data_IF_893492953607
#
_entry.id   IF_893492953607
#
_cell.length_a   1.000
_cell.length_b   1.000
_cell.length_c   1.000
_cell.angle_alpha   90.00
_cell.angle_beta   90.00
_cell.angle_gamma   90.00
#
_symmetry.space_group_name_H-M   'P 1'
#
loop_
_entity.id
_entity.type
_entity.pdbx_description
1 polymer ?
#
# COMPACT_ATOMS: atom_id res chain seq x y z
N UNK A 1 1.58 6.10 -26.40
CA UNK A 1 1.00 4.69 -26.07
C UNK A 1 1.27 5.01 -23.73
N UNK A 2 -0.01 5.07 -23.15
CA UNK A 2 0.75 4.71 -21.83
C UNK A 2 -0.11 3.33 -21.43
N UNK A 3 0.82 2.93 -20.58
CA UNK A 3 1.27 1.54 -19.71
C UNK A 3 0.36 1.86 -18.67
N UNK A 4 -0.81 1.39 -17.91
CA UNK A 4 -1.04 1.46 -16.56
C UNK A 4 -0.84 0.86 -15.61
N UNK A 5 -0.47 -0.61 -15.80
CA UNK A 5 0.43 -1.75 -14.95
C UNK A 5 0.93 -2.32 -15.02
N UNK A 6 1.73 -3.10 -14.53
CA UNK A 6 1.45 -5.07 -15.20
C UNK A 6 0.43 -5.54 -15.08
N UNK A 7 0.09 -6.27 -16.24
CA UNK A 7 -1.33 -7.37 -15.90
C UNK A 7 -1.24 -8.37 -15.11
N UNK A 8 -0.21 -9.24 -15.98
CA UNK A 8 0.66 -10.78 -15.21
C UNK A 8 2.11 -11.10 -16.25
N UNK A 9 2.65 -11.59 -15.10
CA UNK A 9 3.72 -12.12 -15.47
C UNK A 9 3.51 -13.64 -15.70
N UNK A 10 3.78 -14.23 -16.42
CA UNK A 10 3.95 -15.77 -17.16
C UNK A 10 4.83 -16.17 -16.28
N UNK A 11 4.82 -17.40 -16.25
CA UNK A 11 6.34 -18.35 -15.20
C UNK A 11 5.98 -19.78 -15.93
N UNK A 12 7.03 -20.21 -16.57
CA UNK A 12 6.94 -21.67 -16.81
C UNK A 12 7.59 -22.35 -15.99
N UNK A 13 7.00 -23.52 -15.64
CA UNK A 13 7.35 -24.59 -14.61
C UNK A 13 7.54 -25.62 -14.72
N UNK A 14 8.27 -26.53 -14.24
CA UNK A 14 8.81 -27.84 -15.09
C UNK A 14 7.63 -28.93 -14.25
N UNK A 15 7.42 -28.82 -12.65
CA UNK A 15 5.90 -29.68 -12.01
C UNK A 15 5.13 -29.08 -11.66
N UNK A 16 3.80 -29.09 -12.73
CA UNK A 16 2.46 -28.13 -11.86
C UNK A 16 2.04 -28.14 -10.37
N UNK A 17 1.78 -29.35 -10.29
CA UNK A 17 1.72 -29.55 -8.58
C UNK A 17 2.34 -29.22 -7.89
N UNK A 18 3.88 -29.07 -8.17
CA UNK A 18 4.52 -28.55 -6.95
C UNK A 18 4.38 -27.27 -7.31
N UNK A 19 4.68 -26.52 -8.09
CA UNK A 19 4.53 -24.78 -8.37
C UNK A 19 3.43 -24.43 -8.18
N UNK A 20 1.89 -24.98 -8.16
CA UNK A 20 0.76 -24.60 -7.84
C UNK A 20 0.77 -24.98 -6.20
N UNK A 21 1.15 -25.70 -5.26
CA UNK A 21 1.59 -25.44 -4.12
C UNK A 21 2.20 -24.80 -3.89
N UNK A 22 3.14 -24.52 -4.67
CA UNK A 22 3.91 -23.35 -3.62
C UNK A 22 3.55 -21.71 -3.86
N UNK A 23 3.23 -21.86 -5.13
CA UNK A 23 2.34 -20.17 -5.26
C UNK A 23 0.58 -19.68 -4.57
N UNK A 24 0.34 -21.56 -4.46
CA UNK A 24 -0.82 -21.02 -3.52
C UNK A 24 -0.94 -21.06 -2.24
N UNK A 25 -0.20 -21.80 -1.64
CA UNK A 25 0.23 -22.67 -0.24
C UNK A 25 1.11 -21.65 0.26
N UNK A 26 2.34 -21.89 -0.26
CA UNK A 26 3.27 -21.01 0.61
C UNK A 26 3.53 -19.34 -0.07
N UNK A 27 2.92 -18.96 -0.58
CA UNK A 27 2.88 -17.61 -0.85
C UNK A 27 1.68 -17.42 -1.13
N UNK A 28 0.59 -17.78 -1.12
CA UNK A 28 -0.72 -17.32 -0.32
C UNK A 28 -1.60 -16.82 -1.31
N UNK A 29 -1.22 -17.25 -2.65
CA UNK A 29 -2.36 -16.63 -3.70
C UNK A 29 -2.94 -16.90 -4.22
N UNK A 30 -4.03 -16.22 -4.53
CA UNK A 30 -5.84 -17.02 -4.97
C UNK A 30 -5.56 -17.24 -5.99
N UNK A 31 -6.43 -18.45 -6.72
CA UNK A 31 -6.95 -18.65 -7.79
C UNK A 31 -7.68 -17.93 -8.56
N UNK A 32 -7.29 -17.57 -9.50
CA UNK A 32 -8.81 -16.95 -10.77
C UNK A 32 -8.92 -17.79 -11.39
N UNK A 33 -8.14 -18.79 -12.01
CA UNK A 33 -8.86 -19.32 -13.15
C UNK A 33 -7.70 -20.96 -13.58
N UNK A 34 -8.37 -22.11 -13.59
CA UNK A 34 -7.26 -23.05 -13.46
C UNK A 34 -7.55 -23.81 -15.10
N UNK A 35 -6.86 -24.00 -15.53
CA UNK A 35 -7.14 -24.77 -17.28
C UNK A 35 -6.37 -25.34 -17.56
N UNK A 36 -6.92 -27.00 -17.93
CA UNK A 36 -5.92 -27.96 -18.40
C UNK A 36 -6.53 -27.87 -20.02
N UNK A 37 -5.18 -27.41 -21.08
CA UNK A 37 -5.01 -27.35 -22.08
C UNK A 37 -4.41 -28.50 -22.97
N UNK A 38 -6.00 -29.77 -23.26
CA UNK A 38 -5.22 -30.82 -23.83
C UNK A 38 -4.32 -31.27 -25.34
N UNK A 39 -4.64 -30.04 -26.08
CA UNK A 39 -4.01 -30.06 -27.10
C UNK A 39 -2.21 -29.38 -26.80
N UNK A 40 -2.04 -29.15 -25.91
CA UNK A 40 -0.67 -28.43 -25.42
C UNK A 40 -0.57 -29.22 -24.65
N UNK A 41 -0.80 -30.50 -23.57
CA UNK A 41 -0.14 -31.32 -22.41
C UNK A 41 -0.01 -30.37 -21.87
N UNK A 42 -1.08 -28.99 -21.15
CA UNK A 42 -0.20 -28.11 -20.73
C UNK A 42 -1.16 -27.48 -19.85
N UNK A 43 -1.54 -27.36 -18.25
CA UNK A 43 -2.00 -26.13 -17.32
C UNK A 43 -1.48 -24.95 -17.96
N UNK A 44 -2.92 -24.43 -17.60
CA UNK A 44 -2.68 -22.35 -17.59
C UNK A 44 -3.35 -22.28 -16.19
N UNK A 45 -2.60 -22.02 -14.76
CA UNK A 45 -3.19 -21.33 -14.27
C UNK A 45 -3.11 -19.90 -13.60
N UNK A 46 -4.16 -19.13 -13.34
CA UNK A 46 -4.22 -17.59 -13.21
C UNK A 46 -4.03 -17.73 -11.78
N UNK A 47 -3.24 -16.74 -11.30
CA UNK A 47 -3.30 -16.47 -9.78
C UNK A 47 -3.05 -14.53 -9.10
N UNK A 48 -3.86 -14.47 -8.08
CA UNK A 48 -3.98 -12.88 -8.06
C UNK A 48 -3.31 -12.88 -6.88
N UNK A 49 -3.04 -11.09 -6.76
CA UNK A 49 -2.12 -10.80 -5.72
C UNK A 49 -3.25 -9.43 -5.35
N UNK A 50 -3.00 -9.26 -3.91
CA UNK A 50 -4.37 -8.22 -3.89
C UNK A 50 -4.90 -6.83 -3.96
N UNK A 51 -3.79 -6.79 -4.90
CA UNK A 51 -3.77 -5.37 -6.37
C UNK A 51 -4.05 -5.44 -7.08
N UNK A 52 -4.88 -7.09 -7.66
CA UNK A 52 -4.94 -7.51 -9.03
C UNK A 52 -4.06 -7.77 -9.77
N UNK A 53 -3.14 -7.52 -9.88
CA UNK A 53 -1.53 -8.29 -10.31
C UNK A 53 -1.73 -9.53 -10.46
N UNK A 54 -1.11 -10.43 -11.67
CA UNK A 54 -1.56 -11.61 -11.80
C UNK A 54 0.12 -12.81 -12.35
N UNK A 55 0.10 -13.39 -11.80
CA UNK A 55 0.92 -14.84 -12.12
C UNK A 55 -0.08 -15.54 -12.72
N UNK A 56 0.68 -16.04 -14.19
CA UNK A 56 -0.30 -17.25 -14.73
C UNK A 56 1.26 -17.95 -15.00
N UNK A 57 0.64 -19.43 -14.18
CA UNK A 57 1.79 -20.56 -14.60
C UNK A 57 1.58 -21.32 -15.44
N UNK A 58 2.48 -21.72 -16.40
CA UNK A 58 1.94 -23.00 -17.12
C UNK A 58 3.22 -24.38 -17.19
N UNK A 59 2.67 -25.18 -17.60
CA UNK A 59 3.29 -26.27 -17.12
C UNK A 59 3.49 -26.92 -19.17
N UNK A 60 4.87 -26.77 -19.58
CA UNK A 60 5.16 -27.52 -20.91
C UNK A 60 6.15 -29.15 -20.92
N UNK A 61 5.34 -29.77 -21.22
CA UNK A 61 6.41 -31.15 -21.17
C UNK A 61 8.07 -31.01 -21.79
N UNK A 62 9.06 -31.41 -21.37
CA UNK A 62 10.05 -31.07 -21.93
C UNK A 62 10.78 -29.39 -21.90
N UNK A 63 10.00 -28.60 -21.69
CA UNK A 63 10.56 -27.33 -21.49
C UNK A 63 12.04 -26.97 -20.88
N UNK A 64 13.01 -26.68 -20.76
CA UNK A 64 14.40 -26.24 -21.06
C UNK A 64 14.22 -25.65 -19.47
N UNK A 65 15.38 -26.58 -18.60
CA UNK A 65 15.23 -25.82 -16.84
C UNK A 65 16.53 -24.34 -17.28
N UNK A 66 15.56 -23.61 -15.91
CA UNK A 66 16.34 -21.79 -16.53
C UNK A 66 17.46 -21.76 -16.75
N UNK A 67 17.89 -21.28 -18.13
CA UNK A 67 19.28 -21.22 -18.64
C UNK A 67 20.33 -20.45 -17.98
N UNK A 68 19.57 -19.44 -16.96
CA UNK A 68 20.33 -18.14 -16.83
C UNK A 68 20.17 -17.95 -15.38
N UNK A 69 21.03 -18.30 -14.16
CA UNK A 69 21.24 -17.43 -12.55
C UNK A 69 21.82 -15.97 -13.04
N UNK A 70 21.64 -15.30 -11.70
CA UNK A 70 20.79 -14.01 -12.00
C UNK A 70 21.22 -12.68 -13.16
N UNK A 71 22.19 -13.19 -13.21
CA UNK A 71 22.67 -11.55 -13.97
C UNK A 71 22.65 -12.02 -15.74
N UNK A 72 22.09 -12.93 -16.46
CA UNK A 72 21.78 -12.58 -17.75
C UNK A 72 20.38 -11.43 -17.70
N UNK A 73 20.90 -11.28 -19.22
CA UNK A 73 19.82 -10.12 -19.69
C UNK A 73 18.71 -10.78 -20.05
N UNK A 74 17.28 -10.26 -19.68
CA UNK A 74 16.35 -10.60 -19.26
C UNK A 74 15.80 -10.55 -18.04
N UNK A 75 14.43 -11.19 -18.03
CA UNK A 75 14.39 -11.11 -16.17
C UNK A 75 14.33 -11.57 -15.27
N UNK A 76 15.35 -10.68 -14.82
CA UNK A 76 16.52 -11.45 -13.39
C UNK A 76 15.62 -12.32 -12.09
N UNK A 77 14.42 -11.44 -11.91
CA UNK A 77 14.22 -12.03 -10.75
C UNK A 77 12.26 -11.37 -10.95
N UNK A 78 11.50 -12.10 -9.91
CA UNK A 78 10.44 -11.29 -9.43
C UNK A 78 10.38 -10.60 -8.08
N UNK A 79 9.86 -9.55 -7.93
CA UNK A 79 9.69 -8.80 -6.52
C UNK A 79 8.45 -8.90 -5.93
N UNK A 80 7.89 -8.95 -4.79
CA UNK A 80 6.65 -8.65 -3.75
C UNK A 80 7.14 -8.08 -2.65
N UNK A 81 6.14 -7.01 -2.96
CA UNK A 81 6.29 -6.04 -1.75
C UNK A 81 5.49 -6.73 -0.63
N UNK A 82 6.44 -6.35 0.93
CA UNK A 82 5.86 -6.78 1.96
C UNK A 82 5.97 -5.86 3.32
N UNK A 83 5.45 -5.83 4.27
CA UNK A 83 5.36 -4.36 5.46
C UNK A 83 6.27 -4.90 6.48
N UNK A 84 6.52 -6.45 6.16
CA UNK A 84 7.51 -6.46 7.35
C UNK A 84 8.71 -7.65 6.78
N UNK A 85 9.77 -7.39 6.54
CA UNK A 85 10.64 -8.72 5.44
C UNK A 85 11.02 -9.65 6.29
N UNK A 86 11.30 -8.83 7.58
CA UNK A 86 11.79 -10.32 8.40
C UNK A 86 10.79 -11.33 8.81
N UNK A 87 9.52 -10.73 8.90
CA UNK A 87 8.46 -11.16 9.55
C UNK A 87 7.81 -12.74 8.08
N UNK A 88 8.33 -12.11 7.22
CA UNK A 88 7.64 -12.90 5.65
C UNK A 88 8.70 -13.61 5.52
N UNK A 89 10.15 -13.41 6.20
CA UNK A 89 11.14 -14.51 5.60
C UNK A 89 10.88 -15.52 7.04
N UNK A 90 10.58 -15.13 7.93
CA UNK A 90 10.62 -16.45 9.03
C UNK A 90 9.13 -17.19 8.86
N UNK A 91 8.37 -16.63 8.29
CA UNK A 91 7.39 -17.23 7.50
C UNK A 91 7.94 -18.31 6.67
N UNK A 92 8.28 -18.03 5.39
CA UNK A 92 8.88 -18.44 4.59
C UNK A 92 10.20 -19.99 4.92
N UNK A 93 10.47 -19.62 5.76
CA UNK A 93 11.95 -20.81 6.55
C UNK A 93 10.99 -21.19 7.36
N UNK A 94 9.86 -21.28 8.08
CA UNK A 94 9.06 -22.03 8.89
C UNK A 94 8.31 -23.10 7.91
N UNK A 95 8.09 -22.94 6.55
CA UNK A 95 7.54 -23.53 5.54
C UNK A 95 8.67 -24.06 4.94
N UNK A 96 10.12 -24.29 5.23
CA UNK A 96 11.04 -25.08 4.80
C UNK A 96 11.52 -24.43 3.44
N UNK A 97 11.62 -23.66 3.25
CA UNK A 97 11.61 -22.43 2.15
C UNK A 97 12.89 -21.65 2.42
N UNK A 98 14.33 -22.12 1.97
CA UNK A 98 16.26 -21.39 2.14
C UNK A 98 15.34 -19.82 1.51
N UNK A 99 15.79 -18.71 2.26
CA UNK A 99 16.15 -17.65 2.54
C UNK A 99 17.39 -17.18 2.54
N UNK A 100 18.11 -16.14 1.73
CA UNK A 100 18.87 -15.54 1.78
C UNK A 100 18.91 -14.71 2.79
N UNK A 101 19.71 -14.34 3.22
CA UNK A 101 20.09 -13.11 4.76
C UNK A 101 19.32 -11.73 4.40
N UNK A 102 18.97 -11.03 5.59
CA UNK A 102 18.41 -9.97 4.80
C UNK A 102 19.28 -8.79 4.30
N UNK A 103 19.02 -7.60 3.64
CA UNK A 103 19.63 -6.88 3.57
C UNK A 103 18.86 -5.58 3.36
N UNK A 104 19.95 -4.13 3.40
CA UNK A 104 19.01 -3.02 3.30
C UNK A 104 19.52 -2.32 2.14
N UNK A 105 18.75 -2.27 1.13
CA UNK A 105 18.51 -1.01 -0.13
C UNK A 105 19.56 0.26 0.11
N UNK A 106 20.69 0.13 -0.24
CA UNK A 106 22.09 1.49 0.08
C UNK A 106 21.00 3.21 -0.66
N UNK A 107 19.65 2.78 -1.95
CA UNK A 107 19.28 3.91 -1.87
C UNK A 107 18.38 4.23 -1.37
N UNK A 108 17.23 3.45 -1.23
CA UNK A 108 15.92 2.99 -0.45
C UNK A 108 16.16 3.11 1.37
N UNK A 109 16.85 2.81 1.41
CA UNK A 109 17.16 2.54 2.84
C UNK A 109 15.91 1.12 3.66
N UNK A 110 15.35 1.02 2.42
CA UNK A 110 14.66 -0.62 3.01
C UNK A 110 15.15 -1.77 2.83
N UNK A 111 14.72 -2.75 3.84
CA UNK A 111 15.07 -3.92 3.99
C UNK A 111 14.46 -5.01 2.69
N UNK A 112 15.38 -5.72 2.13
CA UNK A 112 14.88 -7.14 1.25
C UNK A 112 15.25 -8.12 2.29
N UNK A 113 15.12 -9.34 1.10
CA UNK A 113 15.82 -10.43 0.55
C UNK A 113 15.21 -11.29 -0.58
N UNK A 114 15.88 -12.55 -0.65
CA UNK A 114 15.96 -13.33 -1.97
C UNK A 114 15.45 -14.41 -1.65
N UNK A 115 14.56 -15.14 -2.28
CA UNK A 115 14.30 -16.68 -2.15
C UNK A 115 14.14 -17.02 -3.88
N UNK A 116 13.96 -18.93 -3.89
CA UNK A 116 13.70 -18.73 -5.02
C UNK A 116 12.26 -19.77 -4.93
N UNK A 117 11.61 -19.90 -6.00
CA UNK A 117 10.80 -20.58 -6.46
C UNK A 117 10.83 -22.67 -6.76
N UNK A 118 10.12 -23.25 -6.72
CA UNK A 118 10.51 -24.39 -6.89
C UNK A 118 11.55 -25.04 -8.20
N UNK A 119 11.73 -23.75 -9.23
CA UNK A 119 12.28 -24.41 -10.67
C UNK A 119 13.12 -23.17 -10.58
N UNK A 120 13.61 -22.52 -9.70
CA UNK A 120 15.35 -21.21 -9.16
C UNK A 120 14.90 -20.12 -9.73
N UNK A 121 13.41 -19.42 -10.17
CA UNK A 121 13.45 -18.61 -10.58
C UNK A 121 13.69 -17.58 -9.00
N UNK A 122 14.52 -16.90 -9.04
CA UNK A 122 14.21 -15.54 -8.14
C UNK A 122 13.66 -15.12 -8.00
N UNK A 123 12.92 -15.19 -6.81
CA UNK A 123 11.91 -14.40 -6.27
C UNK A 123 12.33 -13.38 -5.30
N UNK A 124 12.03 -12.25 -4.71
CA UNK A 124 12.55 -11.40 -3.32
C UNK A 124 11.48 -10.56 -2.94
N UNK A 125 11.70 -10.69 -1.67
CA UNK A 125 10.66 -9.91 -0.60
C UNK A 125 11.15 -8.34 -0.41
N UNK A 126 10.60 -7.08 -0.49
CA UNK A 126 11.09 -6.17 -0.41
C UNK A 126 9.71 -5.44 0.34
N UNK A 127 10.84 -4.78 1.62
CA UNK A 127 9.88 -3.44 2.02
C UNK A 127 9.12 -2.65 1.65
N UNK A 128 7.56 -2.24 2.18
CA UNK A 128 6.90 -2.00 1.20
C UNK A 128 7.22 -0.41 1.49
N UNK A 129 6.49 0.33 0.99
CA UNK A 129 7.32 1.84 0.63
C UNK A 129 6.61 2.56 1.96
N UNK A 130 7.08 3.54 2.35
CA UNK A 130 6.15 4.45 3.43
C UNK A 130 4.45 4.91 3.08
N UNK A 131 4.63 5.04 1.19
CA UNK A 131 3.24 4.90 0.84
C UNK A 131 2.40 3.37 0.53
N UNK A 132 2.72 2.18 1.12
CA UNK A 132 2.15 1.26 0.93
C UNK A 132 1.86 0.63 2.51
N UNK A 133 2.52 1.52 3.97
CA UNK A 133 1.69 1.04 4.74
C UNK A 133 0.97 2.61 5.18
N UNK A 134 -0.43 2.02 4.65
CA UNK A 134 -1.27 3.00 4.56
C UNK A 134 -1.85 3.80 5.65
N UNK A 135 -1.87 2.89 7.21
CA UNK A 135 -1.80 3.79 7.92
C UNK A 135 -0.47 4.69 8.80
N UNK A 136 0.13 4.68 8.31
CA UNK A 136 1.70 5.47 8.55
C UNK A 136 1.32 6.41 7.73
N UNK A 137 1.40 6.43 6.45
CA UNK A 137 0.84 7.63 5.43
C UNK A 137 0.02 8.25 5.89
N UNK A 138 -1.79 7.62 5.97
CA UNK A 138 -2.32 8.59 6.86
C UNK A 138 -2.23 9.38 7.91
N UNK A 139 -1.89 8.85 8.90
CA UNK A 139 -1.29 9.44 10.36
C UNK A 139 -0.56 10.46 9.52
N UNK A 140 0.86 10.58 8.88
CA UNK A 140 1.97 11.25 8.57
C UNK A 140 0.75 12.58 7.42
N UNK A 141 -0.45 12.07 6.80
CA UNK A 141 -1.11 13.13 5.92
C UNK A 141 -2.00 14.12 6.97
N UNK A 142 -2.75 13.37 7.98
CA UNK A 142 -3.46 14.08 9.05
C UNK A 142 -3.08 15.11 9.75
N UNK A 143 -1.36 14.07 9.89
CA UNK A 143 -0.52 15.06 11.09
C UNK A 143 0.10 16.68 10.23
N UNK A 144 0.26 16.42 8.95
CA UNK A 144 0.49 17.55 8.03
C UNK A 144 -0.82 18.40 8.01
N UNK A 145 -1.76 18.17 7.86
CA UNK A 145 -3.09 19.17 8.18
C UNK A 145 -2.76 20.02 9.78
N UNK A 146 -2.26 19.53 10.88
CA UNK A 146 -2.22 20.12 11.80
C UNK A 146 -0.90 20.84 12.33
N UNK A 147 -0.29 21.05 11.05
CA UNK A 147 1.10 21.58 11.18
C UNK A 147 0.91 23.43 10.39
N UNK A 148 1.73 24.10 11.25
CA UNK A 148 1.30 25.51 10.78
C UNK A 148 1.35 25.96 9.57
N UNK A 149 2.38 25.33 9.23
CA UNK A 149 2.90 25.81 7.84
C UNK A 149 2.34 25.27 6.39
N UNK A 150 1.36 23.92 7.12
CA UNK A 150 0.34 23.36 5.88
C UNK A 150 -0.74 23.99 5.43
N UNK A 151 -1.54 24.11 7.33
CA UNK A 151 -2.52 24.95 7.14
C UNK A 151 -2.20 26.82 6.53
N UNK A 152 -1.03 27.15 6.54
CA UNK A 152 -0.77 28.70 6.18
C UNK A 152 -0.57 28.38 5.00
N UNK A 153 -0.57 27.29 3.98
CA UNK A 153 -0.22 27.57 2.54
C UNK A 153 -1.22 26.60 1.66
N UNK A 154 -1.88 27.30 1.01
CA UNK A 154 -3.35 27.16 0.14
C UNK A 154 -2.92 26.17 -1.07
N UNK A 155 -0.95 26.22 -1.51
CA UNK A 155 -0.26 25.08 -2.40
C UNK A 155 -0.46 23.78 -1.67
N UNK A 156 -0.07 23.95 -0.66
CA UNK A 156 -0.22 22.38 -0.10
C UNK A 156 -1.38 22.11 0.98
N UNK A 157 -2.24 22.64 1.47
CA UNK A 157 -3.53 22.26 1.29
C UNK A 157 -4.51 21.37 0.11
N UNK A 158 -3.99 22.18 -1.18
CA UNK A 158 -4.19 21.67 -2.34
C UNK A 158 -3.46 20.46 -2.93
N UNK A 159 -2.71 20.11 -2.65
CA UNK A 159 -2.15 18.95 -2.78
C UNK A 159 -2.72 17.72 -1.71
N UNK A 160 -3.37 17.84 -0.53
CA UNK A 160 -3.82 17.05 0.75
C UNK A 160 -5.24 17.02 0.69
N UNK A 161 -6.06 17.78 -0.17
CA UNK A 161 -7.52 18.33 -0.09
C UNK A 161 -7.93 17.57 -1.45
N UNK A 162 -8.98 16.54 -1.36
CA UNK A 162 -9.77 16.60 -2.94
C UNK A 162 -10.78 17.79 -3.72
N UNK A 163 -10.68 17.98 -5.09
CA UNK A 163 -11.19 19.37 -5.29
C UNK A 163 -13.23 19.34 -4.87
N UNK A 164 -13.91 18.39 -4.89
CA UNK A 164 -14.71 18.70 -4.08
C UNK A 164 -14.59 18.04 -2.46
N UNK A 165 -14.04 18.43 -1.90
CA UNK A 165 -13.59 18.41 -0.28
C UNK A 165 -14.69 18.75 0.41
N UNK A 166 -15.38 18.61 1.61
CA UNK A 166 -16.43 19.30 2.20
C UNK A 166 -15.49 18.22 3.66
N UNK A 167 -16.11 19.76 4.77
CA UNK A 167 -15.79 19.60 6.12
C UNK A 167 -16.65 19.67 7.03
N UNK A 168 -17.60 19.14 7.97
CA UNK A 168 -18.48 19.64 8.81
C UNK A 168 -17.62 19.52 10.08
N UNK A 169 -17.46 21.05 10.19
CA UNK A 169 -16.14 21.14 11.50
C UNK A 169 -16.47 20.78 13.39
N UNK A 170 -16.09 21.13 14.13
CA UNK A 170 -17.18 20.88 15.30
C UNK A 170 -18.10 22.05 15.95
N UNK A 171 -18.05 23.19 14.95
CA UNK A 171 -19.15 24.25 15.42
C UNK A 171 -20.76 23.70 14.52
N UNK A 172 -20.53 22.59 13.91
CA UNK A 172 -21.29 21.95 13.04
C UNK A 172 -21.43 23.06 11.56
N UNK A 173 -20.74 23.70 11.14
CA UNK A 173 -20.01 24.49 9.91
C UNK A 173 -19.98 23.58 8.64
N UNK A 174 -20.33 23.48 8.14
CA UNK A 174 -20.25 23.07 6.66
C UNK A 174 -18.89 24.09 5.91
N UNK A 175 -17.45 23.19 5.22
CA UNK A 175 -16.75 24.15 4.80
C UNK A 175 -16.61 23.06 3.39
N UNK A 176 -16.42 23.79 2.57
CA UNK A 176 -15.37 23.68 1.28
C UNK A 176 -13.77 23.85 1.05
N UNK A 177 -13.38 22.74 -0.02
CA UNK A 177 -11.59 23.27 -0.21
C UNK A 177 -11.53 24.69 -0.30
N UNK A 178 -12.48 25.42 -1.25
CA UNK A 178 -12.05 26.99 -1.20
C UNK A 178 -11.96 27.70 0.01
N UNK A 179 -13.15 27.68 0.75
CA UNK A 179 -13.93 28.01 2.26
C UNK A 179 -13.07 28.26 2.84
N UNK A 180 -12.58 26.90 2.94
CA UNK A 180 -11.52 26.30 4.67
C UNK A 180 -9.89 26.94 4.06
N UNK A 181 -9.66 26.60 2.98
CA UNK A 181 -7.80 26.96 2.86
C UNK A 181 -8.09 28.76 3.04
N UNK A 182 -9.62 29.48 2.57
CA UNK A 182 -9.47 31.12 3.06
C UNK A 182 -9.33 30.96 4.36
N UNK A 183 -10.06 30.67 5.15
CA UNK A 183 -10.43 30.47 6.45
C UNK A 183 -9.16 30.28 7.39
N UNK A 184 -8.12 29.08 6.69
CA UNK A 184 -7.48 28.60 7.56
C UNK A 184 -6.17 29.52 7.39
N UNK A 185 -5.88 30.26 6.41
CA UNK A 185 -4.94 31.45 6.35
C UNK A 185 -4.76 32.84 7.38
N UNK A 186 -6.12 32.72 8.15
CA UNK A 186 -6.38 34.02 8.80
C UNK A 186 -6.60 33.27 10.59
N UNK A 187 -6.36 32.01 10.82
CA UNK A 187 -6.98 31.20 11.59
C UNK A 187 -5.76 31.76 12.90
N UNK A 188 -5.96 31.60 13.98
CA UNK A 188 -4.99 31.79 15.43
C UNK A 188 -4.34 30.55 15.37
N UNK A 189 -3.04 30.41 15.09
CA UNK A 189 -2.58 28.75 15.36
C UNK A 189 -2.62 27.99 16.36
N UNK A 190 -3.10 27.02 16.56
CA UNK A 190 -3.13 26.32 18.16
C UNK A 190 -2.64 24.79 17.96
N UNK A 191 -1.89 24.60 18.63
CA UNK A 191 -1.17 23.18 18.40
C UNK A 191 -2.30 22.21 19.31
N UNK A 192 -2.33 21.06 18.18
CA UNK A 192 -2.90 19.63 18.43
C UNK A 192 -1.87 18.61 18.53
N UNK A 193 -2.72 17.83 19.10
CA UNK A 193 -1.99 16.30 19.33
C UNK A 193 -2.99 15.41 19.07
N UNK A 194 -2.86 14.16 18.63
CA UNK A 194 -3.85 12.83 18.15
C UNK A 194 -3.22 11.82 18.60
N UNK A 195 -4.61 11.00 18.71
CA UNK A 195 -4.14 10.04 19.36
C UNK A 195 -5.23 9.41 19.18
N UNK A 196 -5.30 7.59 19.36
CA UNK A 196 -6.16 6.84 19.04
C UNK A 196 -6.35 6.55 18.13
N UNK A 197 -5.39 6.87 17.09
CA UNK A 197 -5.41 6.64 15.64
C UNK A 197 -5.60 5.60 14.92
N UNK A 198 -6.94 5.22 14.32
CA UNK A 198 -7.26 4.57 13.42
C UNK A 198 -7.44 4.49 11.85
N UNK A 199 -6.73 3.44 11.51
CA UNK A 199 -7.52 3.28 9.27
C UNK A 199 -7.91 2.23 9.75
N UNK A 200 -9.42 2.67 8.71
CA UNK A 200 -10.14 1.08 8.09
C UNK A 200 -10.17 1.52 6.79
N UNK A 201 -10.11 0.39 6.00
CA UNK A 201 -9.58 0.68 4.29
C UNK A 201 -11.27 0.04 4.24
N UNK A 202 -11.85 0.81 3.03
CA UNK A 202 -13.02 0.62 2.90
C UNK A 202 -13.23 0.71 1.54
N UNK A 203 -12.44 0.96 0.61
CA UNK A 203 -12.14 0.15 -0.87
C UNK A 203 -10.74 0.12 -1.43
N UNK A 204 -10.46 -0.54 -2.35
CA UNK A 204 -9.34 -0.60 -2.81
C UNK A 204 -8.46 1.11 -2.58
N UNK A 205 -9.16 2.01 -2.86
CA UNK A 205 -9.10 3.45 -3.40
C UNK A 205 -9.90 4.50 -2.47
N UNK A 206 -10.23 3.98 -1.15
CA UNK A 206 -10.42 4.27 0.02
C UNK A 206 -10.51 4.20 1.35
N UNK A 207 -10.09 5.31 1.80
CA UNK A 207 -10.28 4.61 3.71
C UNK A 207 -10.46 5.61 4.27
N UNK A 208 -11.51 4.95 5.51
CA UNK A 208 -12.09 5.89 6.45
C UNK A 208 -10.50 6.25 7.83
N UNK A 209 -10.65 7.25 8.56
CA UNK A 209 -10.04 7.54 8.91
C UNK A 209 -10.27 8.01 10.71
N UNK A 210 -10.01 7.52 11.89
CA UNK A 210 -10.84 8.12 13.11
C UNK A 210 -9.69 8.58 14.21
N UNK A 211 -10.18 9.31 14.88
CA UNK A 211 -9.08 9.79 15.94
C UNK A 211 -9.48 10.54 16.92
N UNK A 212 -9.00 10.84 18.15
CA UNK A 212 -8.96 11.91 18.94
C UNK A 212 -7.66 12.75 18.87
N UNK A 213 -8.87 14.18 18.97
CA UNK A 213 -7.70 15.31 18.84
C UNK A 213 -8.04 16.10 20.42
N UNK A 214 -6.57 16.41 21.04
CA UNK A 214 -6.48 17.37 21.97
C UNK A 214 -5.77 18.79 21.57
N UNK A 215 -6.81 20.23 21.14
CA UNK A 215 -6.39 21.43 21.01
C UNK A 215 -5.53 21.91 22.79
N UNK A 216 -4.68 22.83 22.37
CA UNK A 216 -3.92 23.01 23.53
C UNK A 216 -4.68 24.84 23.31
N UNK A 217 -5.00 25.08 24.76
CA UNK A 217 -5.38 26.54 25.18
C UNK A 217 -4.72 27.91 24.68
N UNK A 218 -5.07 28.38 23.92
CA UNK A 218 -4.13 30.12 23.10
C UNK A 218 -4.84 30.98 24.07
N UNK A 219 -4.49 32.24 23.97
CA UNK A 219 -4.82 33.97 24.44
C UNK A 219 -6.76 34.07 24.43
N UNK A 220 -6.84 33.36 23.07
CA UNK A 220 -8.50 33.62 22.89
C UNK A 220 -9.14 32.37 22.95
N UNK A 221 -8.74 31.39 22.87
CA UNK A 221 -9.81 30.21 23.27
C UNK A 221 -8.89 29.31 24.14
N UNK A 222 -10.13 28.13 24.86
CA UNK A 222 -9.22 27.34 25.97
C UNK A 222 -8.99 26.07 25.34
N UNK A 223 -8.37 25.12 26.12
CA UNK A 223 -7.85 24.08 25.29
C UNK A 223 -9.66 23.18 24.40
N UNK A 224 -9.45 22.23 24.02
CA UNK A 224 -10.94 21.33 23.59
C UNK A 224 -10.10 20.31 23.32
N UNK A 225 -11.09 19.11 23.40
CA UNK A 225 -11.06 17.74 22.45
C UNK A 225 -11.95 17.31 21.62
N UNK A 226 -11.44 16.50 20.92
CA UNK A 226 -12.69 16.53 19.89
C UNK A 226 -12.53 14.81 18.99
N UNK A 227 -13.37 14.22 18.92
CA UNK A 227 -13.50 13.03 18.51
C UNK A 227 -13.33 13.54 16.82
N UNK A 228 -12.20 13.56 15.43
CA UNK A 228 -12.07 13.54 14.21
C UNK A 228 -12.31 12.19 13.50
N UNK A 229 -13.16 12.10 12.41
CA UNK A 229 -13.19 11.08 11.03
C UNK A 229 -13.42 11.60 9.84
N UNK A 230 -12.21 11.39 8.71
CA UNK A 230 -12.16 11.71 7.45
C UNK A 230 -11.78 10.25 6.68
N UNK A 231 -12.25 10.75 5.57
CA UNK A 231 -12.15 9.80 4.71
C UNK A 231 -11.26 10.45 3.38
N UNK A 232 -10.31 9.32 2.84
CA UNK A 232 -9.21 9.54 2.45
C UNK A 232 -9.44 8.95 0.51
N UNK A 233 -9.40 9.32 -0.07
CA UNK A 233 -9.54 9.12 -1.59
C UNK A 233 -8.36 8.52 -2.47
N UNK A 234 -7.66 7.26 -3.03
CA UNK A 234 -6.68 7.12 -3.76
C UNK A 234 -6.86 7.93 -5.40
N UNK A 235 -6.28 8.61 -5.98
CA UNK A 235 -6.77 9.53 -7.23
C UNK A 235 -4.83 9.54 -8.01
N UNK A 236 -4.59 8.80 -8.75
CA UNK A 236 -3.71 9.12 -9.92
C UNK A 236 -2.23 8.57 -8.69
N UNK A 237 -2.23 7.65 -7.84
CA UNK A 237 -1.61 7.26 -7.21
C UNK A 237 -0.96 8.56 -6.32
N UNK A 238 -2.28 9.10 -5.21
CA UNK A 238 -1.77 10.14 -4.14
C UNK A 238 -3.70 10.07 -3.61
N UNK A 239 -3.10 9.89 -1.90
CA UNK A 239 -4.47 10.18 -1.17
C UNK A 239 -4.52 11.29 -1.16
N UNK A 240 -5.72 11.64 -0.96
CA UNK A 240 -6.21 12.94 -0.23
C UNK A 240 -7.00 12.93 0.65
N UNK A 241 -7.51 14.16 1.16
CA UNK A 241 -8.60 13.65 2.03
C UNK A 241 -10.05 14.29 0.92
N UNK A 242 -11.43 13.82 1.00
CA UNK A 242 -12.38 14.01 0.53
C UNK A 242 -13.65 14.47 1.22
N UNK A 243 -13.15 13.95 2.91
CA UNK A 243 -13.96 14.78 3.45
C UNK A 243 -13.62 14.49 5.21
N UNK A 244 -14.24 15.40 6.06
CA UNK A 244 -14.25 15.65 7.50
C UNK A 244 -14.80 15.54 8.43
N UNK A 245 -14.94 15.30 9.43
CA UNK A 245 -15.88 15.70 10.44
C UNK A 245 -14.92 16.37 11.56
N UNK A 246 -15.56 17.16 12.90
CA UNK A 246 -14.96 16.77 14.27
C UNK A 246 -16.05 16.94 14.60
N UNK A 247 -16.24 16.22 16.02
CA UNK A 247 -17.43 15.92 16.76
C UNK A 247 -16.63 16.64 18.48
N UNK A 248 -17.20 17.65 19.32
CA UNK A 248 -16.69 18.15 20.10
C UNK A 248 -17.22 17.04 21.57
N UNK A 249 -16.18 16.81 22.27
CA UNK A 249 -16.33 15.79 23.24
C UNK A 249 -16.69 17.23 24.69
#
# INVERSE_FOLDING_TARGET
>A
MQLEKIHHVAIICADYAVSKRFYTEVLGLRIVAENYRAARDSYKLDLALPDGSQIELFSFPGAPARPTRPEAQGLRHLSFAVHDVQAAADELTAQGIAVEPLRTDEYTGRRFTFFADPDGLPLELYEAAPAENLDALLLKLEGDLHLREVRASAARLEELLEEDFEEIGISGTAWTRPTIIEALRDEAFSERTMSEFRVKRIAPDAALVTYRVHRKATAERPSADSLRSSLWRLRRGRWRMAFHQGTPL
#
